data_IF_716055431877
#
_entry.id   IF_716055431877
#
_cell.length_a   1.000
_cell.length_b   1.000
_cell.length_c   1.000
_cell.angle_alpha   90.00
_cell.angle_beta   90.00
_cell.angle_gamma   90.00
#
_symmetry.space_group_name_H-M   'P 1'
#
loop_
_entity.id
_entity.type
_entity.pdbx_description
1 polymer ?
#
# COMPACT_ATOMS: atom_id res chain seq x y z
N UNK A 1 4.94 -32.34 10.21
CA UNK A 1 5.53 -31.06 10.64
C UNK A 1 4.93 -30.08 11.20
N UNK A 2 5.10 -29.97 12.16
CA UNK A 2 4.09 -29.75 12.95
C UNK A 2 4.74 -28.06 13.31
N UNK A 3 3.55 -26.69 12.26
CA UNK A 3 4.17 -25.61 12.22
C UNK A 3 3.42 -25.17 13.72
N UNK A 4 4.18 -25.02 14.88
CA UNK A 4 3.95 -24.21 15.73
C UNK A 4 4.00 -22.41 16.05
N UNK A 5 3.21 -22.09 14.27
CA UNK A 5 3.32 -20.77 14.06
C UNK A 5 2.59 -19.98 15.09
N UNK A 6 2.60 -19.54 15.90
CA UNK A 6 2.40 -18.43 16.83
C UNK A 6 1.58 -17.15 15.72
N UNK A 7 0.84 -17.10 14.95
CA UNK A 7 -0.05 -16.22 14.45
C UNK A 7 -0.26 -15.03 15.60
N UNK A 8 -0.62 -13.83 15.12
CA UNK A 8 -0.58 -13.01 15.83
C UNK A 8 -2.36 -12.96 16.07
N UNK A 9 -2.96 -12.36 17.06
CA UNK A 9 -4.24 -12.36 17.69
C UNK A 9 -5.20 -11.61 17.00
N UNK A 10 -6.49 -12.11 16.11
CA UNK A 10 -7.17 -11.34 15.54
C UNK A 10 -6.36 -12.23 14.09
N UNK A 11 -5.68 -13.18 13.79
CA UNK A 11 -5.10 -13.72 12.05
C UNK A 11 -6.45 -14.62 11.64
N UNK A 12 -7.06 -14.40 10.32
CA UNK A 12 -6.55 -13.53 9.21
C UNK A 12 -6.49 -12.02 9.24
N UNK A 13 -7.26 -11.41 10.16
CA UNK A 13 -7.75 -10.02 9.60
C UNK A 13 -9.45 -10.15 8.90
N UNK A 14 -9.88 -8.67 9.16
CA UNK A 14 -10.72 -8.61 8.41
C UNK A 14 -10.56 -8.02 7.24
N UNK A 15 -11.30 -8.28 6.29
CA UNK A 15 -11.28 -8.17 4.58
C UNK A 15 -10.91 -6.48 4.65
N UNK A 16 -9.71 -6.20 3.51
CA UNK A 16 -9.49 -4.98 3.38
C UNK A 16 -10.30 -4.06 2.31
N UNK A 17 -10.23 -2.97 1.80
CA UNK A 17 -10.48 -2.36 0.93
C UNK A 17 -9.85 -1.04 0.43
N UNK A 18 -9.74 -0.87 -0.79
CA UNK A 18 -8.61 0.11 -1.05
C UNK A 18 -9.72 1.52 -0.72
N UNK A 19 -8.33 2.51 -1.02
CA UNK A 19 -8.93 3.87 -0.90
C UNK A 19 -9.62 4.46 -2.12
N UNK A 20 -10.38 5.60 -1.75
CA UNK A 20 -10.82 6.69 -2.80
C UNK A 20 -9.81 6.76 -3.74
N UNK A 21 -10.53 7.06 -5.29
CA UNK A 21 -9.90 7.60 -6.06
C UNK A 21 -10.02 8.92 -6.22
N UNK A 22 -10.88 9.50 -5.61
CA UNK A 22 -10.48 10.70 -5.48
C UNK A 22 -9.02 11.31 -5.03
N UNK A 23 -8.25 11.29 -5.69
CA UNK A 23 -6.61 12.13 -4.76
C UNK A 23 -6.41 13.71 -4.81
N UNK A 24 -5.95 14.06 -4.06
CA UNK A 24 -5.38 15.33 -3.95
C UNK A 24 -3.53 16.10 -4.36
N UNK A 25 -3.21 14.17 -4.73
CA UNK A 25 -1.73 14.55 -5.60
C UNK A 25 -1.48 13.32 -5.77
N UNK A 26 -0.76 12.94 -6.74
CA UNK A 26 0.19 12.05 -7.16
C UNK A 26 1.85 12.62 -7.05
N UNK A 27 2.82 11.37 -7.21
CA UNK A 27 4.23 11.94 -7.71
C UNK A 27 4.50 10.36 -7.62
N UNK A 28 5.74 10.98 -8.46
CA UNK A 28 6.95 9.82 -8.89
C UNK A 28 8.27 10.96 -8.73
N UNK A 29 9.69 9.87 -8.59
CA UNK A 29 10.43 10.77 -9.28
C UNK A 29 11.12 10.93 -10.80
N UNK A 30 11.82 12.00 -10.89
CA UNK A 30 12.03 12.05 -12.53
C UNK A 30 13.08 11.26 -12.88
N UNK A 31 13.71 10.77 -11.79
CA UNK A 31 14.81 9.58 -12.28
C UNK A 31 13.92 8.14 -11.99
N UNK A 32 14.65 7.55 -13.66
CA UNK A 32 13.95 5.83 -13.64
C UNK A 32 14.37 4.92 -12.91
N UNK A 33 14.93 5.59 -12.34
CA UNK A 33 15.90 4.50 -10.95
C UNK A 33 14.72 4.44 -9.83
N UNK A 34 14.28 5.10 -9.86
CA UNK A 34 12.99 5.28 -8.77
C UNK A 34 11.74 4.74 -9.24
N UNK A 35 11.31 3.66 -8.95
CA UNK A 35 9.79 3.00 -9.45
C UNK A 35 9.32 2.81 -8.44
N UNK A 36 9.00 3.88 -8.02
CA UNK A 36 8.04 4.16 -6.72
C UNK A 36 6.89 5.48 -7.15
N UNK A 37 5.84 4.81 -7.46
CA UNK A 37 4.62 6.19 -7.70
C UNK A 37 3.67 5.61 -6.02
N UNK A 38 3.31 7.12 -5.84
CA UNK A 38 2.76 7.39 -4.77
C UNK A 38 1.04 8.09 -4.98
N UNK A 39 0.32 7.96 -4.13
CA UNK A 39 -1.26 8.84 -3.85
C UNK A 39 -1.43 9.40 -2.58
N UNK A 40 -2.02 10.71 -2.25
CA UNK A 40 -2.26 11.15 -1.19
C UNK A 40 -4.01 11.46 -1.56
N UNK A 41 -4.72 11.12 -0.70
CA UNK A 41 -6.02 11.80 -0.25
C UNK A 41 -6.44 11.96 1.01
N UNK A 42 -6.91 12.48 1.68
CA UNK A 42 -7.66 13.26 2.60
C UNK A 42 -6.16 13.16 3.85
N UNK A 43 -5.00 13.73 3.68
CA UNK A 43 -4.32 13.72 4.48
C UNK A 43 -3.27 12.58 4.53
N UNK A 44 -3.54 11.55 4.11
CA UNK A 44 -2.68 10.39 4.03
C UNK A 44 -2.08 10.22 3.06
N UNK A 45 -1.37 8.85 3.38
CA UNK A 45 -0.46 8.57 1.74
C UNK A 45 -1.72 7.07 1.77
N UNK A 46 -2.16 6.76 0.50
CA UNK A 46 -2.88 5.87 -0.27
C UNK A 46 -2.00 4.80 -0.80
N UNK A 47 -2.01 4.31 -2.38
CA UNK A 47 -1.60 3.69 -2.20
C UNK A 47 -0.10 4.26 -3.15
N UNK A 48 0.78 3.17 -2.99
CA UNK A 48 2.22 3.02 -3.40
C UNK A 48 2.09 1.60 -4.37
N UNK A 49 2.27 2.32 -5.75
CA UNK A 49 2.75 1.29 -6.88
C UNK A 49 4.48 0.89 -6.90
N UNK A 50 5.00 -0.23 -6.87
CA UNK A 50 6.26 -0.80 -7.38
C UNK A 50 6.30 -2.02 -7.97
N UNK A 51 7.04 -2.46 -8.78
CA UNK A 51 7.64 -1.48 -10.13
C UNK A 51 7.40 -0.62 -10.66
N UNK A 52 5.94 -1.16 -11.11
CA UNK A 52 4.99 -0.94 -11.99
C UNK A 52 4.07 0.08 -11.69
N UNK A 53 3.77 0.61 -12.52
CA UNK A 53 2.28 1.62 -12.56
C UNK A 53 1.38 0.93 -13.38
#
# INVERSE_FOLDING_TARGET
>A
MNRNEKFAFGWPGIDARWTSSAKSGVGTSLNPDSKVWFSINKGILNEIYYPQV
#
